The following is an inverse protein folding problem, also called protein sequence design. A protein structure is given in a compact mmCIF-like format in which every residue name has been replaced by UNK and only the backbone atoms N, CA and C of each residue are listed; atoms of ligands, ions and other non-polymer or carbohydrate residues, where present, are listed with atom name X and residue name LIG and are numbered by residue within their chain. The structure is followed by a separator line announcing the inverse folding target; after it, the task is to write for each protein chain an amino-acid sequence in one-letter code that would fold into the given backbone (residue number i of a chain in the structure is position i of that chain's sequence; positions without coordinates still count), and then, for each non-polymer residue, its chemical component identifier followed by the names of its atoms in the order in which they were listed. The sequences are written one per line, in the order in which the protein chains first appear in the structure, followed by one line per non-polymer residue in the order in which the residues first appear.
data_IF_120296049012
#
_entry.id   IF_120296049012
#
_cell.length_a   1.000
_cell.length_b   1.000
_cell.length_c   1.000
_cell.angle_alpha   90.00
_cell.angle_beta   90.00
_cell.angle_gamma   90.00
#
_symmetry.space_group_name_H-M   'P 1'
#
loop_
_entity.id
_entity.type
_entity.pdbx_description
1 polymer ?
#
# COMPACT_ATOMS: atom_id res chain seq x y z
N UNK A 1 -1.95 3.30 8.75
CA UNK A 1 -2.56 3.94 7.69
C UNK A 1 -3.55 3.77 6.96
N UNK A 2 -4.35 4.85 6.50
CA UNK A 2 -5.49 4.66 5.74
C UNK A 2 -5.96 5.65 4.60
N UNK A 3 -6.58 5.53 3.79
CA UNK A 3 -6.96 6.49 2.28
C UNK A 3 -8.26 5.74 1.84
N UNK A 4 -9.54 7.39 1.71
CA UNK A 4 -10.04 6.71 1.16
C UNK A 4 -10.32 7.66 -0.34
N UNK A 5 -10.72 6.86 -1.45
CA UNK A 5 -10.64 6.76 -2.66
C UNK A 5 -11.55 7.11 -3.05
N UNK A 6 -12.38 8.55 -3.89
CA UNK A 6 -13.70 8.65 -4.62
C UNK A 6 -13.35 8.08 -6.18
N UNK A 7 -14.44 7.41 -6.73
CA UNK A 7 -14.18 6.83 -7.86
C UNK A 7 -14.33 8.16 -8.84
N UNK A 8 -13.83 8.02 -10.16
CA UNK A 8 -14.03 9.09 -11.20
C UNK A 8 -14.50 8.15 -12.41
N UNK A 9 -14.04 8.76 -13.49
CA UNK A 9 -14.63 8.03 -14.86
C UNK A 9 -13.86 6.98 -15.14
N UNK A 10 -12.35 6.97 -14.74
CA UNK A 10 -11.57 5.99 -15.13
C UNK A 10 -11.56 4.53 -14.15
N UNK A 11 -11.25 3.39 -14.58
CA UNK A 11 -10.82 2.07 -13.81
C UNK A 11 -9.45 1.45 -14.07
N UNK A 12 -9.65 0.89 -13.14
CA UNK A 12 -8.23 0.21 -12.87
C UNK A 12 -8.26 -0.75 -13.91
N UNK A 13 -6.92 -1.10 -14.37
CA UNK A 13 -6.38 -2.06 -15.46
C UNK A 13 -5.02 -2.51 -14.84
N UNK A 14 -4.19 -1.75 -14.43
CA UNK A 14 -3.13 -2.46 -13.91
C UNK A 14 -3.41 -3.96 -12.97
N UNK A 15 -2.67 -4.94 -13.64
CA UNK A 15 -2.76 -5.94 -12.93
C UNK A 15 -1.98 -6.15 -11.74
N UNK A 16 -2.05 -6.78 -10.61
CA UNK A 16 -1.45 -6.76 -9.16
C UNK A 16 -0.31 -6.81 -9.14
N UNK A 17 0.81 -7.55 -10.01
CA UNK A 17 2.18 -8.06 -10.04
C UNK A 17 3.24 -6.90 -10.95
N UNK A 18 2.40 -5.46 -11.14
CA UNK A 18 2.27 -4.77 -12.20
C UNK A 18 2.55 -3.61 -10.57
N UNK A 19 1.84 -3.53 -10.71
CA UNK A 19 1.44 -2.78 -9.19
C UNK A 19 2.70 -3.29 -7.82
N UNK A 20 2.60 -4.51 -7.95
CA UNK A 20 3.66 -4.56 -6.43
C UNK A 20 4.94 -3.94 -7.12
N UNK A 21 5.37 -4.35 -8.75
CA UNK A 21 6.54 -3.68 -9.36
C UNK A 21 6.60 -2.57 -8.66
N UNK A 22 5.72 -1.50 -8.98
CA UNK A 22 5.28 -0.29 -9.07
C UNK A 22 5.54 0.69 -7.37
N UNK A 23 5.05 -0.32 -6.79
CA UNK A 23 5.13 -0.02 -5.13
C UNK A 23 6.17 -0.09 -4.53
N UNK A 24 6.81 -1.13 -4.92
CA UNK A 24 8.30 -1.89 -4.01
C UNK A 24 9.43 -1.38 -5.18
N UNK A 25 9.60 -1.98 -6.03
CA UNK A 25 10.75 -2.36 -6.99
C UNK A 25 10.20 -2.72 -8.52
N UNK A 26 10.81 -2.78 -9.52
CA UNK A 26 10.58 -3.32 -11.05
C UNK A 26 11.83 -4.40 -10.86
N UNK A 27 11.05 -5.35 -10.61
CA UNK A 27 11.64 -6.88 -10.97
C UNK A 27 10.45 -7.65 -11.51
N UNK A 28 10.33 -8.75 -12.47
CA UNK A 28 9.66 -9.46 -13.15
C UNK A 28 9.42 -10.56 -11.90
N UNK A 29 10.11 -11.73 -11.53
CA UNK A 29 10.08 -12.50 -10.43
C UNK A 29 9.55 -11.63 -8.83
N UNK A 30 9.26 -10.90 -8.98
CA UNK A 30 9.01 -10.27 -7.81
C UNK A 30 8.05 -11.42 -7.12
N UNK A 31 8.39 -11.70 -5.85
CA UNK A 31 7.87 -12.55 -4.68
C UNK A 31 7.07 -11.43 -3.26
N UNK A 32 5.77 -11.60 -3.88
CA UNK A 32 4.81 -11.35 -2.74
C UNK A 32 3.92 -12.35 -2.05
N UNK A 33 3.53 -11.85 -0.84
CA UNK A 33 2.09 -12.18 -0.69
C UNK A 33 1.04 -11.35 -0.54
N UNK A 34 -0.26 -12.08 -1.60
CA UNK A 34 -1.24 -11.33 -2.05
C UNK A 34 -2.61 -12.23 -1.77
N UNK A 35 -3.68 -11.14 -1.33
CA UNK A 35 -4.91 -11.78 -1.49
C UNK A 35 -5.60 -11.24 -2.28
N UNK A 36 -6.58 -11.78 -3.70
CA UNK A 36 -7.22 -11.30 -4.36
C UNK A 36 -6.18 -11.66 -5.81
N UNK A 37 -6.51 -10.89 -7.29
CA UNK A 37 -6.30 -11.04 -8.38
C UNK A 37 -6.54 -9.91 -8.71
N UNK A 38 -6.33 -10.07 -10.67
CA UNK A 38 -6.83 -9.66 -11.78
C UNK A 38 -8.33 -9.32 -11.57
N UNK A 39 -9.14 -10.07 -11.56
CA UNK A 39 -11.05 -10.03 -11.76
C UNK A 39 -10.74 -9.37 -10.22
N UNK A 40 -10.67 -9.90 -9.39
CA UNK A 40 -10.93 -9.24 -7.98
C UNK A 40 -10.76 -7.28 -7.92
N UNK A 41 -9.57 -7.18 -8.68
CA UNK A 41 -8.63 -5.69 -8.48
C UNK A 41 -9.65 -4.90 -9.71
N UNK A 42 -9.96 -5.77 -10.84
CA UNK A 42 -10.78 -5.13 -12.12
C UNK A 42 -12.09 -5.01 -11.94
N UNK A 43 -12.93 -5.69 -10.82
CA UNK A 43 -13.88 -5.64 -10.52
C UNK A 43 -14.46 -4.02 -10.10
N UNK A 44 -16.24 -4.21 -9.89
CA UNK A 44 -16.71 -3.17 -9.78
C UNK A 44 -16.63 -3.13 -7.96
N UNK A 45 -16.21 -4.05 -7.17
CA UNK A 45 -16.02 -4.11 -5.97
C UNK A 45 -14.44 -4.44 -5.66
N UNK A 46 -13.64 -3.79 -5.97
CA UNK A 46 -12.25 -3.80 -5.87
C UNK A 46 -12.02 -4.67 -4.43
N UNK A 47 -11.04 -5.69 -4.93
CA UNK A 47 -10.18 -6.63 -3.48
C UNK A 47 -9.31 -6.71 -3.23
N UNK A 48 -7.73 -6.23 -2.73
CA UNK A 48 -6.51 -7.17 -3.01
C UNK A 48 -5.98 -6.69 -1.84
N UNK A 49 -4.81 -7.40 -1.60
CA UNK A 49 -3.99 -7.43 -0.05
C UNK A 49 -2.47 -7.59 -1.33
N UNK A 50 -1.71 -6.72 -0.47
CA UNK A 50 -0.16 -7.00 -1.32
C UNK A 50 0.46 -7.07 -0.35
N UNK A 51 1.87 -7.78 -0.25
CA UNK A 51 2.70 -7.46 0.52
C UNK A 51 4.07 -7.97 0.09
N UNK A 52 5.24 -7.78 0.51
CA UNK A 52 6.37 -8.13 -0.33
C UNK A 52 7.39 -9.20 1.13
N UNK A 53 7.62 -10.11 0.02
CA UNK A 53 8.43 -11.20 0.91
C UNK A 53 9.81 -10.55 1.08
N UNK A 54 10.04 -9.75 2.26
CA UNK A 54 11.35 -8.97 2.36
C UNK A 54 12.57 -9.67 2.09
N UNK A 55 12.23 -11.13 2.99
CA UNK A 55 13.24 -11.60 3.00
C UNK A 55 14.39 -12.46 1.90
N UNK A 56 13.40 -12.47 0.37
CA UNK A 56 13.60 -12.63 -0.36
C UNK A 56 14.75 -12.23 -0.89
N UNK A 57 14.54 -10.91 -0.93
CA UNK A 57 15.74 -9.98 -1.34
C UNK A 57 16.93 -9.11 -0.11
N UNK A 58 16.54 -9.39 0.97
CA UNK A 58 17.64 -9.08 2.04
C UNK A 58 17.48 -9.65 3.14
N UNK A 59 18.73 -10.88 3.37
CA UNK A 59 18.93 -11.68 4.23
C UNK A 59 18.53 -10.75 5.77
N UNK A 60 19.24 -9.92 6.17
CA UNK A 60 18.95 -8.93 7.45
C UNK A 60 17.60 -9.12 8.23
N UNK A 61 16.57 -9.27 7.26
CA UNK A 61 14.93 -9.13 7.04
C UNK A 61 14.72 -10.69 8.36
N UNK A 62 16.00 -11.69 7.67
CA UNK A 62 15.39 -13.15 8.42
C UNK A 62 15.91 -12.79 10.42
N UNK A 63 16.99 -12.29 10.52
CA UNK A 63 17.66 -11.97 11.52
C UNK A 63 16.81 -11.31 12.70
N UNK A 64 15.58 -10.45 12.73
CA UNK A 64 14.54 -9.97 13.08
C UNK A 64 13.53 -10.50 14.13
N UNK A 65 14.01 -10.75 15.04
CA UNK A 65 12.83 -11.51 15.92
C UNK A 65 11.89 -10.47 16.21
N UNK A 66 10.67 -10.42 14.97
CA UNK A 66 9.24 -9.26 15.35
C UNK A 66 7.96 -10.95 14.78
N UNK A 67 6.86 -9.98 15.14
CA UNK A 67 5.54 -11.14 14.39
C UNK A 67 5.71 -10.77 12.76
N UNK A 68 5.11 -12.17 12.57
CA UNK A 68 4.82 -11.67 10.86
C UNK A 68 4.07 -10.49 10.13
N UNK A 69 3.73 -10.22 11.19
CA UNK A 69 2.20 -9.36 11.16
C UNK A 69 3.08 -7.84 10.84
N UNK A 70 4.26 -7.80 11.68
CA UNK A 70 4.92 -6.51 12.02
C UNK A 70 5.90 -6.70 10.16
N UNK A 71 6.58 -7.93 10.33
CA UNK A 71 7.88 -7.89 9.38
C UNK A 71 7.13 -8.09 8.06
N UNK A 72 5.86 -8.20 7.60
CA UNK A 72 4.96 -8.23 6.68
C UNK A 72 3.60 -7.65 6.50
N UNK A 73 3.80 -6.52 6.65
CA UNK A 73 2.12 -6.43 6.57
C UNK A 73 1.70 -5.48 5.44
N UNK A 74 0.41 -6.01 4.79
CA UNK A 74 -0.34 -5.89 3.79
C UNK A 74 -0.86 -4.20 3.50
N UNK A 75 -0.49 -3.92 2.14
CA UNK A 75 -1.15 -2.59 1.99
C UNK A 75 -2.59 -3.28 0.98
N UNK A 76 -3.84 -3.02 1.91
CA UNK A 76 -4.85 -3.72 1.60
C UNK A 76 -5.69 -2.41 0.96
N UNK A 77 -6.40 -2.87 -0.21
CA UNK A 77 -8.15 -2.20 -0.90
C UNK A 77 -9.06 -3.03 -0.80
N UNK A 78 -10.46 -2.31 -0.52
CA UNK A 78 -11.39 -2.81 -0.68
C UNK A 78 -12.85 -1.56 -1.35
N UNK A 79 -13.16 -1.77 -2.01
CA UNK A 79 -14.29 -0.52 -2.97
C UNK A 79 -15.86 -1.48 -2.47
N UNK A 80 -16.73 -0.34 -2.81
CA UNK A 80 -17.88 -0.97 -2.87
C UNK A 80 -18.50 -0.16 -4.06
N UNK A 81 -19.62 -0.46 -5.06
CA UNK A 81 -20.15 -0.38 -5.91
C UNK A 81 -21.37 1.02 -5.41
N UNK A 82 -21.37 0.32 -4.12
CA UNK A 82 -22.94 0.99 -3.44
C UNK A 82 -22.31 2.39 -3.21
N UNK A 83 -21.35 2.81 -3.06
CA UNK A 83 -20.96 4.41 -2.06
C UNK A 83 -19.63 4.93 -3.31
N UNK A 84 -19.34 4.21 -4.50
CA UNK A 84 -18.71 4.36 -5.45
C UNK A 84 -17.10 4.85 -4.82
N UNK A 85 -16.92 4.36 -3.92
CA UNK A 85 -15.32 4.58 -2.75
C UNK A 85 -14.82 2.83 -2.94
N UNK A 86 -13.51 3.56 -2.23
CA UNK A 86 -12.37 2.31 -1.89
C UNK A 86 -11.46 2.64 -0.54
N UNK A 87 -11.83 2.06 0.33
CA UNK A 87 -10.73 2.17 0.93
C UNK A 87 -9.51 1.66 0.86
N UNK A 88 -8.33 2.00 1.16
CA UNK A 88 -7.02 1.84 0.98
C UNK A 88 -6.50 1.80 2.59
N UNK A 89 -5.74 0.47 3.45
CA UNK A 89 -5.44 0.89 4.29
C UNK A 89 -4.07 -0.34 4.58
N UNK A 90 -3.38 -0.17 5.64
CA UNK A 90 -2.45 -1.00 6.03
C UNK A 90 -2.89 -1.86 7.08
N UNK A 91 -2.46 -3.37 7.43
CA UNK A 91 -3.12 -4.07 8.14
C UNK A 91 -2.23 -3.79 9.94
N UNK A 92 -1.31 -2.81 9.84
CA UNK A 92 -1.02 -2.10 11.05
C UNK A 92 -0.91 -0.80 10.99
N UNK A 93 -1.13 0.00 11.92
CA UNK A 93 -1.09 1.09 12.16
C UNK A 93 0.19 1.85 11.60
N UNK A 94 0.89 1.68 12.39
CA UNK A 94 2.82 1.75 12.61
C UNK A 94 3.23 0.60 11.61
N UNK A 95 3.87 1.48 10.67
CA UNK A 95 5.11 0.37 9.21
C UNK A 95 6.06 0.84 8.82
N UNK A 96 7.00 -0.10 8.74
CA UNK A 96 8.50 0.81 8.14
C UNK A 96 8.68 1.86 7.09
N UNK A 97 9.14 2.56 6.79
CA UNK A 97 9.05 3.34 5.57
C UNK A 97 9.25 2.84 4.48
N UNK A 98 9.61 1.62 4.36
CA UNK A 98 9.31 0.65 3.05
C UNK A 98 8.23 0.73 2.88
N UNK A 99 6.97 0.19 3.66
CA UNK A 99 5.90 0.11 3.91
C UNK A 99 4.91 0.92 3.57
N UNK A 100 5.22 1.91 4.27
CA UNK A 100 4.79 3.26 4.49
C UNK A 100 4.64 4.09 1.88
N UNK A 101 5.97 3.48 1.80
CA UNK A 101 6.26 3.86 0.14
C UNK A 101 5.56 3.38 -0.49
N UNK A 102 5.74 1.93 -0.42
CA UNK A 102 4.67 0.98 -1.06
C UNK A 102 3.06 1.51 -1.07
N UNK A 103 2.25 1.69 0.10
CA UNK A 103 1.08 1.66 0.40
C UNK A 103 0.98 3.30 -0.37
N UNK A 104 1.61 4.26 0.16
CA UNK A 104 1.53 5.78 -0.87
C UNK A 104 1.13 5.60 -2.69
N UNK A 105 2.40 4.61 -2.83
CA UNK A 105 2.43 4.27 -4.21
C UNK A 105 0.77 3.53 -4.90
N UNK A 106 0.50 2.61 -3.76
CA UNK A 106 -0.45 2.08 -4.24
C UNK A 106 -1.79 3.02 -4.27
N UNK A 107 -1.94 3.74 -3.68
CA UNK A 107 -2.79 5.05 -3.41
C UNK A 107 -2.75 5.86 -4.96
N UNK A 108 -1.46 6.10 -5.09
CA UNK A 108 -1.45 7.49 -6.28
C UNK A 108 -1.43 6.25 -7.59
N UNK A 109 -0.99 5.24 -7.59
CA UNK A 109 -1.31 4.69 -8.89
C UNK A 109 -2.69 3.82 -9.22
N UNK A 110 -3.63 3.48 -8.12
CA UNK A 110 -4.95 3.37 -8.04
C UNK A 110 -6.24 4.27 -8.70
N UNK A 111 -5.69 5.56 -7.68
CA UNK A 111 -6.27 7.21 -7.84
C UNK A 111 -6.30 7.28 -9.24
N UNK A 112 -5.39 7.30 -9.85
CA UNK A 112 -4.93 7.87 -10.87
C UNK A 112 -5.80 7.01 -12.28
N UNK A 113 -5.25 5.87 -12.19
CA UNK A 113 -6.67 4.90 -13.28
C UNK A 113 -7.76 5.07 -12.84
N UNK A 114 -8.32 5.53 -11.48
CA UNK A 114 -9.73 5.71 -11.74
C UNK A 114 -10.11 7.17 -12.20
N UNK A 115 -9.25 7.98 -12.49
CA UNK A 115 -9.31 9.57 -12.21
C UNK A 115 -10.17 9.79 -11.21
N UNK A 116 -9.74 9.61 -10.09
CA UNK A 116 -10.68 9.52 -9.00
C UNK A 116 -9.77 10.88 -8.10
N UNK A 117 -10.52 11.02 -6.63
CA UNK A 117 -10.16 12.12 -5.98
C UNK A 117 -9.52 11.17 -4.09
N UNK A 118 -8.46 11.65 -3.36
CA UNK A 118 -8.35 10.87 -2.33
C UNK A 118 -8.49 11.44 -0.96
N UNK A 119 -8.93 11.10 0.24
CA UNK A 119 -8.90 11.75 0.87
C UNK A 119 -8.03 10.54 2.41
N UNK A 120 -7.38 11.80 2.91
CA UNK A 120 -6.40 10.94 4.77
C UNK A 120 -6.87 11.47 5.48
N UNK A 121 -8.69 12.82 5.40
CA UNK A 121 -8.94 13.01 6.68
C UNK A 121 -9.90 12.57 7.09
N UNK A 122 -10.98 11.50 6.90
CA UNK A 122 -11.90 10.89 7.03
C UNK A 122 -12.98 11.64 6.01
N UNK A 123 -12.54 11.88 4.67
CA UNK A 123 -13.44 12.53 3.65
C UNK A 123 -13.62 13.67 3.76
N UNK A 124 -13.31 14.79 4.78
CA UNK A 124 -13.38 15.59 5.32
C UNK A 124 -12.82 16.64 4.19
N UNK A 125 -11.95 16.68 3.56
CA UNK A 125 -11.23 17.42 2.16
C UNK A 125 -11.08 15.55 1.23
N UNK A 126 -10.41 16.38 -0.03
CA UNK A 126 -10.70 15.71 -1.37
C UNK A 126 -9.26 16.54 -2.34
N UNK A 127 -8.42 15.35 -2.55
CA UNK A 127 -6.98 16.23 -3.32
C UNK A 127 -7.02 15.01 -4.51
N UNK A 128 -6.02 15.65 -5.73
CA UNK A 128 -6.42 15.04 -6.51
C UNK A 128 -4.72 13.98 -6.55
N UNK A 129 -5.06 13.33 -7.59
CA UNK A 129 -3.39 12.23 -7.34
C UNK A 129 -2.13 12.95 -7.71
N UNK A 130 -2.01 14.62 -8.40
CA UNK A 130 -0.81 14.63 -8.19
C UNK A 130 -1.26 15.72 -6.84
N UNK A 131 -1.63 16.64 -6.17
CA UNK A 131 -1.62 16.94 -4.93
C UNK A 131 -0.67 15.99 -3.38
N UNK A 132 -1.86 14.49 -3.99
CA UNK A 132 -0.95 13.58 -2.99
C UNK A 132 0.38 12.99 -3.09
N UNK A 133 0.42 13.11 -4.21
CA UNK A 133 2.23 13.25 -4.66
C UNK A 133 3.57 14.05 -4.62
N UNK A 134 2.85 14.94 -4.25
CA UNK A 134 3.50 16.32 -4.40
C UNK A 134 3.54 16.41 -2.42
N UNK A 135 2.55 16.11 -1.54
CA UNK A 135 2.63 16.20 -0.16
C UNK A 135 3.69 14.72 0.21
N UNK A 136 3.45 13.46 0.05
CA UNK A 136 4.35 12.39 0.37
C UNK A 136 5.40 12.07 -1.12
N UNK A 137 6.28 13.28 -1.20
CA UNK A 137 7.26 13.38 -2.76
C UNK A 137 8.11 12.38 -2.03
N UNK A 138 8.70 13.21 -0.96
CA UNK A 138 9.63 12.55 -0.56
C UNK A 138 9.81 11.01 0.06
N UNK A 139 9.03 10.73 0.33
CA UNK A 139 8.73 8.72 0.61
C UNK A 139 8.56 8.14 -0.63
N UNK A 140 7.32 8.60 -1.48
CA UNK A 140 7.07 8.06 -2.90
C UNK A 140 8.26 8.02 -3.65
N UNK A 141 9.05 8.68 -3.91
CA UNK A 141 10.32 8.98 -4.77
C UNK A 141 11.70 8.24 -3.98
N UNK A 142 11.82 8.05 -2.91
CA UNK A 142 12.95 7.19 -2.26
C UNK A 142 13.64 6.19 -2.47
N UNK A 143 14.73 5.33 -2.74
CA UNK A 143 14.80 4.42 -3.44
C UNK A 143 14.08 3.17 -2.53
N UNK A 144 14.55 1.90 -2.97
CA UNK A 144 13.96 0.85 -2.67
C UNK A 144 15.25 0.66 -1.48
N UNK A 145 16.68 0.90 -1.90
CA UNK A 145 17.57 0.39 -0.93
C UNK A 145 17.85 1.28 0.09
N UNK A 146 17.35 2.48 -0.23
CA UNK A 146 17.12 3.42 1.41
C UNK A 146 16.08 3.42 1.83
N UNK A 147 14.59 3.05 2.04
CA UNK A 147 13.85 2.80 1.69
C UNK A 147 13.68 1.44 3.10
N UNK A 148 14.65 0.43 2.52
CA UNK A 148 15.03 -1.00 3.64
C UNK A 148 15.39 -0.30 4.43
N UNK A 149 17.04 0.30 4.09
CA UNK A 149 18.12 0.71 5.53
C UNK A 149 17.11 1.34 6.26
N UNK A 150 16.73 2.42 6.20
CA UNK A 150 15.90 2.49 7.20
C UNK A 150 14.91 1.85 7.71
N UNK A 151 14.04 1.22 6.94
CA UNK A 151 13.30 0.33 7.56
C UNK A 151 13.53 -0.64 8.34
N UNK A 152 15.33 -1.22 8.62
CA UNK A 152 15.74 -1.81 9.09
C UNK A 152 15.98 -1.46 10.33
N UNK A 153 16.20 -0.40 10.77
CA UNK A 153 16.37 0.53 12.08
C UNK A 153 14.88 1.24 13.18
N UNK A 154 14.36 0.97 12.10
CA UNK A 154 12.72 1.09 12.21
C UNK A 154 12.06 -0.27 12.85
N UNK A 155 12.25 -1.42 12.35
CA UNK A 155 11.77 -2.71 12.76
C UNK A 155 11.78 -2.59 14.18
N UNK A 156 12.70 -2.16 15.08
CA UNK A 156 13.37 -2.82 16.53
C UNK A 156 12.29 -2.05 17.36
N UNK A 157 11.40 -0.96 16.56
CA UNK A 157 11.05 0.41 17.31
C UNK A 157 9.24 0.17 17.52
N UNK A 158 8.90 -0.05 16.64
CA UNK A 158 7.22 -0.68 16.14
C UNK A 158 6.83 -1.34 17.04
N UNK A 159 5.96 -1.18 17.57
CA UNK A 159 5.05 -1.63 18.23
C UNK A 159 3.87 -2.40 17.99
N UNK A 160 3.54 -3.53 18.23
CA UNK A 160 1.94 -4.12 17.69
C UNK A 160 0.73 -3.19 18.65
N UNK A 161 0.44 -2.43 18.11
CA UNK A 161 -0.94 -1.83 18.39
C UNK A 161 -1.66 -2.97 17.84
N UNK A 162 -1.91 -3.89 19.24
CA UNK A 162 -3.05 -5.04 19.15
C UNK A 162 -4.56 -4.01 18.92
N UNK A 163 -4.75 -3.45 18.69
CA UNK A 163 -6.97 -2.94 18.25
C UNK A 163 -7.42 -4.00 17.27
N UNK A 164 -7.71 -5.35 17.74
CA UNK A 164 -8.47 -6.24 16.46
C UNK A 164 -9.84 -5.27 16.07
N UNK A 165 -9.35 -5.01 14.57
CA UNK A 165 -11.23 -5.44 13.87
C UNK A 165 -12.12 -4.79 14.08
N UNK A 166 -11.62 -3.08 14.22
CA UNK A 166 -12.73 -2.46 14.05
C UNK A 166 -12.22 -1.30 12.91
N UNK A 167 -12.93 -1.75 11.78
CA UNK A 167 -12.66 -0.84 10.19
C UNK A 167 -13.99 -1.69 9.21
#
# INVERSE_FOLDING_TARGET
MHAYIKKGTGKITINYRELAQKMYFNDENIEISHYGNNETLWGEDPVMMISLDKWVYDKRWIEIDASASVLRPHSCISGSSRTNKILAWTDNVEVTTMDQRAYYRMVYIITTELAGLISEDEQSSWMTPQEFYDVHKTVIEMDYAEANDISLKEISTIELNEEPGNY
#
